data_IF_742445059535
#
_entry.id   IF_742445059535
#
_cell.length_a   1.000
_cell.length_b   1.000
_cell.length_c   1.000
_cell.angle_alpha   90.00
_cell.angle_beta   90.00
_cell.angle_gamma   90.00
#
_symmetry.space_group_name_H-M   'P 1'
#
loop_
_entity.id
_entity.type
_entity.pdbx_description
1 polymer ?
#
# COMPACT_ATOMS: atom_id res chain seq x y z
N UNK A 1 4.96 54.28 -130.03
CA UNK A 1 5.54 54.59 -128.69
C UNK A 1 4.42 55.43 -127.94
N UNK A 2 3.70 55.38 -127.16
CA UNK A 2 3.74 55.07 -125.80
C UNK A 2 3.04 54.45 -124.85
N UNK A 3 3.64 54.50 -123.86
CA UNK A 3 3.47 54.02 -122.10
C UNK A 3 2.38 53.17 -121.67
N UNK A 4 3.08 52.00 -120.78
CA UNK A 4 2.30 51.62 -119.64
C UNK A 4 2.73 51.98 -118.41
N UNK A 5 2.04 52.64 -117.72
CA UNK A 5 3.54 52.76 -116.38
C UNK A 5 2.37 52.15 -115.31
N UNK A 6 3.04 51.64 -114.15
CA UNK A 6 2.01 50.74 -113.41
C UNK A 6 1.59 51.01 -112.58
N UNK A 7 0.71 50.81 -111.76
CA UNK A 7 0.08 50.82 -110.77
C UNK A 7 0.75 49.94 -109.57
N UNK A 8 1.50 50.54 -108.81
CA UNK A 8 2.47 50.10 -107.55
C UNK A 8 2.24 51.03 -106.26
N UNK A 9 1.34 52.00 -106.28
CA UNK A 9 0.85 52.65 -105.14
C UNK A 9 -0.17 52.26 -104.40
N UNK A 10 -1.28 51.54 -105.05
CA UNK A 10 -2.30 50.78 -104.08
C UNK A 10 -2.48 49.67 -103.38
N UNK A 11 -1.08 48.74 -103.55
CA UNK A 11 -0.67 47.46 -102.91
C UNK A 11 -0.26 47.82 -101.77
N UNK A 12 0.68 49.03 -101.40
CA UNK A 12 1.08 49.07 -100.44
C UNK A 12 0.42 49.56 -98.93
N UNK A 13 -0.65 50.55 -99.33
CA UNK A 13 -1.60 51.01 -98.82
C UNK A 13 -2.34 49.15 -97.60
N UNK A 14 -3.19 48.84 -98.46
CA UNK A 14 -3.83 47.45 -98.53
C UNK A 14 -3.06 46.33 -98.13
N UNK A 15 -1.51 46.50 -97.87
CA UNK A 15 -0.79 45.71 -97.53
C UNK A 15 -0.29 46.20 -95.45
N UNK A 16 -0.22 47.36 -95.77
CA UNK A 16 -0.01 48.05 -94.08
C UNK A 16 -1.25 47.99 -93.65
N UNK A 17 -2.99 48.02 -93.97
CA UNK A 17 -3.78 47.65 -93.24
C UNK A 17 -4.23 45.89 -93.00
N UNK A 18 -3.41 45.64 -94.19
CA UNK A 18 -3.48 43.92 -93.71
C UNK A 18 -2.66 42.92 -92.53
N UNK A 19 -1.52 43.97 -92.68
CA UNK A 19 -0.31 44.09 -91.34
C UNK A 19 -0.95 44.51 -90.06
N UNK A 20 -1.80 45.68 -89.61
CA UNK A 20 -1.78 45.88 -89.04
C UNK A 20 -3.44 45.19 -87.82
N UNK A 21 -4.00 44.74 -89.15
CA UNK A 21 -5.05 43.39 -88.82
C UNK A 21 -4.72 42.57 -87.89
N UNK A 22 -3.55 41.90 -88.78
CA UNK A 22 -2.74 40.87 -87.86
C UNK A 22 -2.14 40.85 -86.06
N UNK A 23 -1.51 42.08 -86.53
CA UNK A 23 -0.91 42.35 -85.08
C UNK A 23 -2.29 43.01 -84.37
N UNK A 24 -3.13 43.52 -84.41
CA UNK A 24 -4.21 43.60 -83.94
C UNK A 24 -4.53 42.16 -83.46
N UNK A 25 -5.11 41.25 -84.04
CA UNK A 25 -5.45 39.88 -84.16
C UNK A 25 -4.40 39.07 -83.19
N UNK A 26 -2.87 39.43 -83.38
CA UNK A 26 -2.44 38.60 -82.54
C UNK A 26 -2.25 39.32 -81.09
N UNK A 27 -2.58 40.48 -81.05
CA UNK A 27 -2.25 41.43 -79.51
C UNK A 27 -3.90 40.46 -78.64
N UNK A 28 -4.69 40.89 -79.58
CA UNK A 28 -5.88 40.50 -78.77
C UNK A 28 -6.16 38.74 -78.38
N UNK A 29 -5.27 38.07 -79.95
CA UNK A 29 -5.19 36.50 -78.89
C UNK A 29 -4.35 36.58 -78.31
N UNK A 30 -3.29 37.15 -77.44
CA UNK A 30 -2.11 37.62 -76.60
C UNK A 30 -2.67 37.63 -75.18
N UNK A 31 -4.08 38.47 -75.68
CA UNK A 31 -4.45 39.87 -74.18
C UNK A 31 -5.52 38.42 -73.88
N UNK A 32 -6.20 37.53 -74.57
CA UNK A 32 -7.08 36.49 -74.21
C UNK A 32 -6.59 35.44 -73.70
N UNK A 33 -5.36 35.12 -74.15
CA UNK A 33 -4.69 34.09 -73.80
C UNK A 33 -4.00 34.01 -72.52
N UNK A 34 -3.48 35.58 -72.11
CA UNK A 34 -3.22 36.27 -70.52
C UNK A 34 -4.46 35.96 -70.13
N UNK A 35 -5.12 36.36 -70.18
CA UNK A 35 -6.47 37.00 -69.32
C UNK A 35 -7.21 35.24 -69.06
N UNK A 36 -7.01 34.13 -69.47
CA UNK A 36 -7.22 32.74 -69.68
C UNK A 36 -6.34 32.14 -68.70
N UNK A 37 -4.85 32.62 -68.07
CA UNK A 37 -3.78 32.11 -67.62
C UNK A 37 -4.32 32.83 -66.32
N UNK A 38 -4.62 34.19 -66.11
CA UNK A 38 -4.73 34.96 -65.12
C UNK A 38 -5.93 34.08 -63.89
N UNK A 39 -7.32 33.90 -65.30
CA UNK A 39 -8.05 32.93 -64.67
C UNK A 39 -8.21 31.63 -64.40
N UNK A 40 -6.75 30.92 -64.96
CA UNK A 40 -6.82 29.51 -64.10
C UNK A 40 -5.87 29.31 -63.00
N UNK A 41 -5.32 30.39 -63.14
CA UNK A 41 -4.27 30.72 -62.09
C UNK A 41 -5.02 31.05 -60.47
N UNK A 42 -5.68 31.92 -60.68
CA UNK A 42 -6.80 32.54 -59.81
C UNK A 42 -7.93 31.07 -59.42
N UNK A 43 -8.17 30.63 -60.28
CA UNK A 43 -8.96 29.11 -60.36
C UNK A 43 -8.24 27.88 -59.12
N UNK A 44 -6.96 27.73 -59.52
CA UNK A 44 -5.80 27.12 -58.75
C UNK A 44 -6.03 27.61 -57.43
N UNK A 45 -5.39 28.71 -57.36
CA UNK A 45 -4.96 29.37 -55.90
C UNK A 45 -6.57 29.05 -55.07
N UNK A 46 -7.54 29.38 -55.81
CA UNK A 46 -8.75 29.23 -54.90
C UNK A 46 -8.77 28.03 -54.21
N UNK A 47 -8.65 26.88 -55.58
CA UNK A 47 -8.56 25.39 -55.28
C UNK A 47 -7.83 25.02 -54.25
N UNK A 48 -6.42 25.72 -54.15
CA UNK A 48 -5.54 24.98 -52.95
C UNK A 48 -5.92 25.80 -52.05
N UNK A 49 -6.43 27.22 -51.48
CA UNK A 49 -6.76 27.79 -50.30
C UNK A 49 -7.86 26.90 -49.53
N UNK A 50 -8.83 26.86 -50.78
CA UNK A 50 -9.47 25.67 -50.30
C UNK A 50 -9.20 24.46 -49.52
N UNK A 51 -8.59 23.50 -50.31
CA UNK A 51 -8.26 22.62 -49.85
C UNK A 51 -7.09 22.56 -48.86
N UNK A 52 -6.46 23.41 -47.88
CA UNK A 52 -5.62 23.96 -47.00
C UNK A 52 -6.82 23.90 -46.25
N UNK A 53 -7.65 24.84 -46.50
CA UNK A 53 -8.71 25.08 -45.29
C UNK A 53 -9.38 23.61 -44.71
N UNK A 54 -9.52 22.89 -45.63
CA UNK A 54 -10.47 21.83 -45.54
C UNK A 54 -9.85 20.84 -44.62
N UNK A 55 -7.89 21.28 -44.71
CA UNK A 55 -7.59 20.05 -44.47
C UNK A 55 -6.93 20.88 -42.58
N UNK A 56 -7.08 21.63 -42.61
CA UNK A 56 -6.80 22.19 -41.63
C UNK A 56 -8.16 22.35 -40.63
N UNK A 57 -9.33 22.10 -40.81
CA UNK A 57 -10.51 21.51 -39.93
C UNK A 57 -10.26 20.53 -39.98
N UNK A 58 -9.84 19.54 -40.81
CA UNK A 58 -9.80 17.72 -40.72
C UNK A 58 -8.83 17.70 -39.69
N UNK A 59 -7.95 18.26 -39.56
CA UNK A 59 -6.36 18.46 -38.59
C UNK A 59 -6.77 18.88 -37.42
N UNK A 60 -7.77 19.51 -37.04
CA UNK A 60 -8.22 20.04 -35.91
C UNK A 60 -9.32 18.87 -35.21
N UNK A 61 -9.85 18.92 -35.84
CA UNK A 61 -11.15 17.70 -35.68
C UNK A 61 -10.60 16.76 -35.49
N UNK A 62 -9.44 15.32 -35.91
CA UNK A 62 -8.74 14.68 -35.79
C UNK A 62 -8.11 14.75 -34.28
N UNK A 63 -7.43 15.81 -34.18
CA UNK A 63 -6.77 16.38 -32.96
C UNK A 63 -7.69 16.56 -31.81
N UNK A 64 -8.82 17.14 -31.56
CA UNK A 64 -10.04 16.99 -30.87
C UNK A 64 -10.63 15.57 -30.52
N UNK A 65 -10.83 15.04 -31.64
CA UNK A 65 -11.39 13.47 -31.35
C UNK A 65 -10.40 12.53 -30.29
N UNK A 66 -8.51 12.73 -30.97
CA UNK A 66 -7.68 12.24 -30.31
C UNK A 66 -7.83 12.50 -28.73
N UNK A 67 -7.88 13.48 -28.65
CA UNK A 67 -7.76 14.51 -27.11
C UNK A 67 -9.05 13.56 -26.34
N UNK A 68 -10.50 13.75 -26.95
CA UNK A 68 -11.80 13.43 -26.39
C UNK A 68 -10.91 11.63 -25.93
N UNK A 69 -10.89 10.94 -27.04
CA UNK A 69 -10.56 9.28 -26.61
C UNK A 69 -9.46 8.94 -25.75
N UNK A 70 -8.75 10.04 -25.58
CA UNK A 70 -7.63 10.32 -24.98
C UNK A 70 -8.48 10.31 -22.94
N UNK A 71 -9.21 11.25 -23.31
CA UNK A 71 -9.69 11.41 -21.87
C UNK A 71 -10.67 10.31 -21.65
N UNK A 72 -11.49 10.25 -21.92
CA UNK A 72 -12.44 8.65 -22.21
C UNK A 72 -11.68 7.11 -21.47
N UNK A 73 -10.68 7.23 -21.78
CA UNK A 73 -10.09 6.32 -21.47
C UNK A 73 -9.40 6.32 -20.26
N UNK A 74 -8.87 7.83 -19.97
CA UNK A 74 -8.12 7.99 -18.89
C UNK A 74 -9.26 8.43 -17.77
N UNK A 75 -10.69 8.41 -17.99
CA UNK A 75 -11.61 8.10 -17.17
C UNK A 75 -12.20 6.87 -16.87
N UNK A 76 -12.47 5.96 -17.89
CA UNK A 76 -12.38 4.32 -17.72
C UNK A 76 -11.41 3.44 -17.08
N UNK A 77 -10.40 4.19 -16.86
CA UNK A 77 -9.13 3.51 -16.06
C UNK A 77 -9.17 4.06 -14.65
N UNK A 78 -9.46 5.47 -14.70
CA UNK A 78 -9.34 5.71 -13.23
C UNK A 78 -10.75 4.96 -12.59
N UNK A 79 -11.86 4.75 -13.27
CA UNK A 79 -13.07 4.44 -12.47
C UNK A 79 -13.06 2.86 -12.44
N UNK A 80 -12.25 2.13 -13.17
CA UNK A 80 -12.22 0.73 -12.89
C UNK A 80 -11.34 0.66 -11.88
N UNK A 81 -10.11 1.59 -11.68
CA UNK A 81 -9.08 1.45 -10.43
C UNK A 81 -9.77 1.66 -9.34
N UNK A 82 -10.94 2.70 -9.12
CA UNK A 82 -11.69 2.66 -7.68
C UNK A 82 -12.79 1.99 -7.88
N UNK A 83 -13.33 1.20 -8.76
CA UNK A 83 -14.07 -0.06 -8.95
C UNK A 83 -13.12 -0.78 -7.61
N UNK A 84 -12.00 -1.27 -8.69
CA UNK A 84 -11.04 -2.21 -7.97
C UNK A 84 -10.91 -2.09 -6.48
N UNK A 85 -10.52 -0.89 -5.81
CA UNK A 85 -10.35 -0.52 -4.62
C UNK A 85 -11.22 -0.69 -3.85
N UNK A 86 -12.86 -0.48 -4.32
CA UNK A 86 -14.12 -0.70 -3.86
C UNK A 86 -14.26 -2.34 -3.09
N UNK A 87 -13.88 -2.81 -4.49
CA UNK A 87 -14.00 -4.48 -4.22
C UNK A 87 -13.22 -5.29 -3.31
N UNK A 88 -11.78 -4.76 -3.54
CA UNK A 88 -10.50 -4.85 -2.66
C UNK A 88 -11.01 -4.77 -0.87
N UNK A 89 -11.39 -3.48 -0.94
CA UNK A 89 -12.15 -2.94 0.63
C UNK A 89 -13.51 -3.91 0.92
N UNK A 90 -14.41 -4.20 0.08
CA UNK A 90 -14.81 -5.03 0.55
C UNK A 90 -14.46 -6.41 0.95
N UNK A 91 -13.79 -6.78 0.32
CA UNK A 91 -13.01 -8.28 0.17
C UNK A 91 -12.34 -8.39 1.90
N UNK A 92 -11.64 -7.72 2.21
CA UNK A 92 -11.09 -7.03 3.61
C UNK A 92 -11.92 -7.20 4.20
N UNK A 93 -12.93 -6.29 4.35
CA UNK A 93 -14.19 -5.87 4.84
C UNK A 93 -14.54 -7.70 5.61
N UNK A 94 -15.24 -8.47 4.64
CA UNK A 94 -15.87 -9.69 4.47
C UNK A 94 -14.75 -10.45 5.26
N UNK A 95 -13.29 -10.54 5.18
CA UNK A 95 -12.43 -11.64 5.77
C UNK A 95 -12.20 -10.90 7.53
N UNK A 96 -12.36 -10.10 7.63
CA UNK A 96 -12.33 -9.23 9.09
C UNK A 96 -13.79 -10.15 9.48
N UNK A 97 -14.78 -10.10 8.73
CA UNK A 97 -16.12 -10.11 9.62
C UNK A 97 -16.15 -11.68 9.94
N UNK A 98 -15.70 -12.58 8.92
CA UNK A 98 -15.55 -13.84 9.00
C UNK A 98 -14.53 -14.53 10.40
N UNK A 99 -13.34 -13.64 10.47
CA UNK A 99 -12.34 -13.96 11.10
C UNK A 99 -12.19 -13.37 12.61
N UNK A 100 -13.72 -12.49 12.58
CA UNK A 100 -14.35 -12.13 14.06
C UNK A 100 -15.16 -13.20 14.61
N UNK A 101 -16.03 -13.49 13.84
CA UNK A 101 -17.31 -14.72 13.88
C UNK A 101 -16.40 -16.02 14.39
N UNK A 102 -15.62 -16.51 13.67
CA UNK A 102 -14.70 -17.54 13.94
C UNK A 102 -14.20 -17.08 15.67
N UNK A 103 -13.62 -16.05 15.69
CA UNK A 103 -13.06 -15.94 17.14
C UNK A 103 -14.25 -15.93 18.11
N UNK A 104 -15.27 -15.30 17.53
CA UNK A 104 -16.47 -15.42 18.36
C UNK A 104 -16.99 -16.80 18.89
N UNK A 105 -17.11 -17.87 18.00
CA UNK A 105 -17.21 -18.98 17.57
C UNK A 105 -16.23 -19.99 18.79
N UNK A 106 -15.14 -19.34 18.14
CA UNK A 106 -13.96 -20.39 19.18
C UNK A 106 -14.40 -20.03 20.50
N UNK A 107 -14.36 -18.55 21.51
CA UNK A 107 -14.77 -17.98 22.59
C UNK A 107 -16.08 -17.94 23.12
N UNK A 108 -16.96 -18.65 22.24
CA UNK A 108 -18.36 -19.20 22.99
C UNK A 108 -17.99 -20.40 23.34
N UNK A 109 -17.31 -21.36 22.82
CA UNK A 109 -16.77 -23.05 22.58
C UNK A 109 -15.90 -23.20 23.72
N UNK A 110 -15.17 -22.08 24.34
CA UNK A 110 -14.44 -22.21 25.54
C UNK A 110 -15.27 -21.51 26.54
N UNK A 111 -15.73 -20.64 26.60
CA UNK A 111 -17.21 -20.38 27.64
C UNK A 111 -17.61 -21.62 27.66
N UNK A 112 -18.26 -22.84 27.18
CA UNK A 112 -19.24 -23.37 26.76
C UNK A 112 -17.95 -25.18 27.67
N UNK A 113 -16.96 -25.18 27.30
CA UNK A 113 -16.38 -25.99 27.93
C UNK A 113 -15.94 -25.58 29.32
N UNK A 114 -15.77 -24.25 29.62
CA UNK A 114 -15.59 -23.92 31.05
C UNK A 114 -16.92 -24.11 31.84
N UNK A 115 -17.80 -24.16 31.14
CA UNK A 115 -19.18 -23.78 32.58
C UNK A 115 -19.25 -25.49 32.52
N UNK A 116 -19.04 -26.57 31.37
CA UNK A 116 -19.14 -28.03 31.75
C UNK A 116 -18.19 -28.41 33.05
N UNK A 117 -16.90 -27.43 32.83
CA UNK A 117 -16.08 -28.14 33.82
C UNK A 117 -16.29 -27.27 35.21
N UNK A 118 -17.28 -26.60 35.28
CA UNK A 118 -18.09 -26.04 36.41
C UNK A 118 -18.66 -26.37 37.13
N UNK A 119 -19.55 -27.05 36.31
CA UNK A 119 -21.01 -27.82 36.34
C UNK A 119 -20.28 -29.22 36.68
N UNK A 120 -19.18 -29.97 35.99
CA UNK A 120 -18.95 -31.19 36.93
C UNK A 120 -18.04 -30.89 38.14
N UNK A 121 -17.29 -30.01 38.27
CA UNK A 121 -16.61 -29.18 39.31
C UNK A 121 -17.99 -29.10 40.71
N UNK A 122 -19.03 -28.52 40.19
CA UNK A 122 -20.31 -28.45 41.58
C UNK A 122 -20.68 -29.90 41.71
N UNK A 123 -20.99 -30.44 41.14
CA UNK A 123 -21.55 -32.16 40.73
C UNK A 123 -20.64 -32.96 41.40
N UNK A 124 -19.02 -32.38 41.27
CA UNK A 124 -18.12 -33.60 42.14
C UNK A 124 -18.19 -32.92 43.42
N UNK A 125 -18.27 -31.79 43.33
CA UNK A 125 -18.22 -31.29 44.95
C UNK A 125 -19.81 -31.14 45.62
N UNK A 126 -21.12 -31.63 45.22
CA UNK A 126 -22.44 -32.43 45.69
C UNK A 126 -21.78 -33.88 46.50
N UNK A 127 -21.01 -34.58 44.62
CA UNK A 127 -20.75 -36.20 45.12
C UNK A 127 -19.95 -35.78 45.95
N UNK A 128 -19.05 -35.16 46.41
CA UNK A 128 -17.85 -35.60 47.34
C UNK A 128 -18.37 -35.16 48.32
N UNK A 129 -19.67 -34.03 48.83
CA UNK A 129 -20.01 -33.93 50.12
C UNK A 129 -20.93 -34.66 50.58
N UNK A 130 -21.54 -35.42 49.56
CA UNK A 130 -22.49 -36.68 49.94
C UNK A 130 -21.90 -38.01 50.32
N UNK A 131 -20.32 -37.83 49.82
CA UNK A 131 -19.74 -39.28 49.85
C UNK A 131 -18.57 -38.99 51.23
N UNK A 132 -18.54 -37.58 51.41
CA UNK A 132 -17.90 -37.11 52.45
C UNK A 132 -18.96 -37.66 53.70
N UNK A 133 -20.30 -37.06 53.97
CA UNK A 133 -20.71 -37.13 54.62
C UNK A 133 -21.42 -38.91 54.97
N UNK A 134 -21.52 -39.97 53.54
CA UNK A 134 -21.43 -41.07 53.86
C UNK A 134 -20.05 -41.94 54.50
N UNK A 135 -19.37 -41.90 53.73
CA UNK A 135 -17.80 -41.98 54.63
C UNK A 135 -17.42 -41.50 55.53
N UNK A 136 -18.16 -39.96 56.55
CA UNK A 136 -17.89 -39.70 57.77
C UNK A 136 -18.88 -41.03 57.95
N UNK A 137 -20.08 -40.95 57.80
CA UNK A 137 -21.15 -42.44 58.48
C UNK A 137 -20.70 -43.36 58.36
N UNK A 138 -19.49 -44.08 57.00
CA UNK A 138 -19.34 -45.12 56.90
C UNK A 138 -17.97 -45.19 57.93
N UNK A 139 -16.98 -44.51 58.37
CA UNK A 139 -15.69 -44.45 59.10
C UNK A 139 -16.22 -44.02 60.33
N UNK A 140 -17.55 -43.31 60.66
CA UNK A 140 -18.15 -43.91 61.78
C UNK A 140 -18.73 -45.41 62.47
N UNK A 141 -19.24 -46.26 60.94
CA UNK A 141 -19.17 -47.50 61.42
C UNK A 141 -18.62 -48.81 60.95
N UNK A 142 -17.12 -48.16 59.82
CA UNK A 142 -17.08 -49.59 58.96
C UNK A 142 -15.21 -49.14 58.82
N UNK A 143 -14.55 -48.54 59.73
CA UNK A 143 -13.20 -48.46 59.90
C UNK A 143 -12.03 -48.40 58.67
N UNK A 144 -10.99 -48.72 58.61
CA UNK A 144 -9.87 -48.61 57.57
C UNK A 144 -9.93 -48.69 56.24
N UNK A 145 -10.79 -49.35 55.48
CA UNK A 145 -10.90 -49.31 54.69
C UNK A 145 -11.39 -47.98 53.06
N UNK A 146 -12.51 -47.08 54.13
CA UNK A 146 -12.86 -46.18 53.19
C UNK A 146 -11.80 -45.15 52.93
N UNK A 147 -10.68 -45.14 53.80
CA UNK A 147 -9.27 -43.97 53.26
C UNK A 147 -9.15 -44.07 51.96
N UNK A 148 -8.67 -45.29 51.96
CA UNK A 148 -7.88 -46.15 50.37
C UNK A 148 -8.39 -45.53 49.44
N UNK A 149 -9.71 -45.48 49.12
CA UNK A 149 -10.71 -45.18 48.29
C UNK A 149 -10.73 -43.29 47.60
N UNK A 150 -10.60 -42.59 48.64
CA UNK A 150 -10.29 -40.87 48.79
C UNK A 150 -8.88 -40.85 48.66
N UNK A 151 -7.82 -41.69 48.66
CA UNK A 151 -6.42 -41.40 48.36
C UNK A 151 -6.43 -41.56 47.09
N UNK A 152 -6.86 -42.59 46.08
CA UNK A 152 -6.94 -42.80 44.79
C UNK A 152 -7.99 -42.01 44.06
N UNK A 153 -8.53 -40.81 44.62
CA UNK A 153 -8.80 -39.83 44.23
C UNK A 153 -8.30 -39.17 43.68
N UNK A 154 -8.21 -38.50 45.25
CA UNK A 154 -7.18 -37.68 45.10
C UNK A 154 -6.02 -37.64 43.89
N UNK A 155 -5.14 -38.85 44.06
CA UNK A 155 -4.19 -38.58 43.21
C UNK A 155 -4.51 -38.87 41.63
N UNK A 156 -5.71 -39.55 41.50
CA UNK A 156 -6.15 -39.00 39.96
C UNK A 156 -6.63 -37.48 39.24
N UNK A 157 -7.23 -36.42 40.38
CA UNK A 157 -7.43 -35.16 40.20
C UNK A 157 -6.58 -34.45 39.97
N UNK A 158 -5.10 -34.90 41.16
CA UNK A 158 -3.81 -34.31 40.81
C UNK A 158 -3.09 -34.45 39.30
N UNK A 159 -3.48 -35.65 39.35
CA UNK A 159 -2.69 -35.99 37.81
C UNK A 159 -3.44 -35.33 36.92
N UNK A 160 -4.69 -35.24 36.84
CA UNK A 160 -5.43 -34.25 35.45
C UNK A 160 -4.84 -32.72 35.77
N UNK A 161 -4.76 -32.37 36.65
CA UNK A 161 -4.10 -31.09 37.05
C UNK A 161 -2.88 -30.64 36.78
N UNK A 162 -2.32 -31.97 37.18
CA UNK A 162 -0.44 -31.63 36.23
C UNK A 162 -1.11 -31.48 34.78
N UNK A 163 -1.76 -32.62 34.38
CA UNK A 163 -2.15 -32.56 32.39
C UNK A 163 -2.61 -31.37 31.85
N UNK A 164 -3.11 -30.22 32.45
CA UNK A 164 -3.76 -29.52 31.62
C UNK A 164 -2.96 -28.37 32.39
N UNK A 165 -1.71 -28.13 33.46
CA UNK A 165 -0.44 -27.12 33.70
C UNK A 165 0.33 -27.60 32.37
N UNK A 166 1.01 -29.00 31.65
CA UNK A 166 1.62 -29.01 30.85
C UNK A 166 1.18 -29.51 29.48
N UNK A 167 -0.09 -28.85 29.35
CA UNK A 167 -0.72 -29.06 28.23
C UNK A 167 -0.20 -27.08 27.67
N UNK A 168 -0.62 -26.80 28.97
CA UNK A 168 -0.81 -24.88 28.72
C UNK A 168 0.81 -24.35 28.61
N UNK A 169 1.63 -24.93 29.00
CA UNK A 169 3.39 -25.04 29.06
C UNK A 169 3.42 -25.10 27.50
N UNK A 170 2.91 -25.91 27.33
CA UNK A 170 3.51 -26.68 25.50
C UNK A 170 2.37 -25.46 24.83
N UNK A 171 1.34 -25.13 24.88
CA UNK A 171 0.73 -24.01 23.58
C UNK A 171 1.25 -22.71 24.35
N UNK A 172 1.87 -22.52 25.16
CA UNK A 172 2.90 -21.36 25.35
C UNK A 172 4.14 -21.43 24.64
N UNK A 173 4.94 -22.43 24.86
CA UNK A 173 6.22 -22.91 24.14
C UNK A 173 5.98 -22.70 22.83
N UNK A 174 5.04 -23.42 22.33
CA UNK A 174 4.43 -23.21 20.97
C UNK A 174 4.38 -21.65 20.41
N UNK A 175 3.74 -21.00 21.07
CA UNK A 175 3.22 -19.72 20.95
C UNK A 175 4.67 -18.83 20.99
N UNK A 176 5.47 -18.87 21.57
CA UNK A 176 7.25 -18.61 21.47
C UNK A 176 8.53 -18.65 20.64
N UNK A 177 7.89 -20.35 20.30
CA UNK A 177 8.60 -20.45 19.07
C UNK A 177 8.19 -19.95 17.20
N UNK A 178 6.92 -20.29 17.92
CA UNK A 178 6.11 -18.78 16.63
C UNK A 178 6.36 -17.55 16.35
N UNK A 179 6.41 -16.88 17.60
CA UNK A 179 7.16 -15.88 17.70
C UNK A 179 8.13 -15.10 17.12
N UNK A 180 8.98 -16.10 17.58
CA UNK A 180 10.39 -16.17 17.26
C UNK A 180 10.89 -16.34 16.27
N UNK A 181 10.18 -17.54 15.54
CA UNK A 181 10.25 -17.90 13.60
C UNK A 181 10.00 -16.58 12.91
N UNK A 182 8.71 -15.65 13.60
CA UNK A 182 7.91 -14.82 12.82
C UNK A 182 9.29 -13.45 12.60
N UNK A 183 9.95 -13.28 14.38
CA UNK A 183 11.22 -12.01 14.17
C UNK A 183 12.47 -12.49 13.58
N UNK A 184 12.64 -14.31 13.27
CA UNK A 184 13.81 -14.34 12.43
C UNK A 184 13.32 -14.12 10.99
N UNK A 185 12.04 -14.33 10.45
CA UNK A 185 11.57 -13.87 9.21
C UNK A 185 12.23 -12.79 9.24
N UNK A 186 11.32 -11.42 10.14
CA UNK A 186 11.22 -10.11 9.58
C UNK A 186 12.33 -9.77 9.01
N UNK A 187 13.88 -10.80 10.27
CA UNK A 187 15.08 -9.70 10.02
C UNK A 187 15.49 -9.98 8.87
N UNK A 188 15.20 -11.31 8.25
CA UNK A 188 15.60 -12.16 6.99
C UNK A 188 15.76 -10.74 5.99
N UNK A 189 13.92 -10.15 5.71
CA UNK A 189 13.16 -9.35 5.11
C UNK A 189 14.15 -7.91 5.45
N UNK A 190 14.40 -7.80 6.41
CA UNK A 190 14.48 -6.13 7.03
C UNK A 190 16.02 -6.40 6.58
N UNK A 191 16.71 -7.31 6.07
CA UNK A 191 18.64 -7.60 5.92
C UNK A 191 18.44 -7.73 4.50
N UNK A 192 17.33 -8.45 4.28
CA UNK A 192 17.09 -8.16 2.61
C UNK A 192 16.75 -7.27 1.94
N UNK A 193 16.46 -6.02 2.41
CA UNK A 193 15.56 -4.98 2.30
C UNK A 193 16.65 -3.74 2.41
N UNK A 194 17.76 -3.83 3.58
CA UNK A 194 18.68 -3.04 3.81
C UNK A 194 20.03 -3.60 2.83
N UNK A 195 20.13 -4.45 2.26
CA UNK A 195 21.12 -5.13 1.86
C UNK A 195 20.23 -4.22 0.36
N UNK A 196 19.95 -3.96 -0.25
CA UNK A 196 19.66 -3.12 -1.60
C UNK A 196 20.30 -1.69 -1.70
N UNK A 197 20.54 -1.22 -2.28
CA UNK A 197 20.79 -0.02 -2.71
C UNK A 197 19.55 1.34 -2.39
N UNK A 198 18.66 1.31 -1.80
CA UNK A 198 17.34 1.88 -1.65
C UNK A 198 17.86 3.30 -1.27
N UNK A 199 18.85 3.52 -0.41
CA UNK A 199 19.13 4.71 -0.35
C UNK A 199 20.10 5.70 -1.75
N UNK A 200 20.95 4.76 -2.13
CA UNK A 200 21.59 5.09 -3.11
C UNK A 200 21.07 5.56 -4.42
N UNK A 201 19.88 4.42 -4.90
CA UNK A 201 19.30 4.86 -5.49
C UNK A 201 17.85 5.98 -5.37
N UNK A 202 17.64 6.17 -4.41
CA UNK A 202 16.20 7.29 -3.90
C UNK A 202 17.64 9.00 -4.14
N UNK A 203 18.62 8.88 -3.64
CA UNK A 203 19.46 9.83 -4.14
C UNK A 203 19.89 10.29 -5.85
N UNK A 204 19.82 8.61 -6.22
CA UNK A 204 20.17 9.22 -7.79
C UNK A 204 18.84 9.37 -8.62
N UNK A 205 17.60 8.80 -8.19
CA UNK A 205 16.49 9.30 -8.13
C UNK A 205 15.93 10.71 -8.56
N UNK A 206 15.90 11.32 -7.39
CA UNK A 206 16.37 12.80 -6.43
C UNK A 206 17.18 13.71 -7.49
N UNK A 207 18.49 13.37 -7.50
CA UNK A 207 18.99 14.21 -8.66
C UNK A 207 18.98 13.65 -10.37
N UNK A 208 18.05 13.04 -10.95
CA UNK A 208 17.18 12.75 -11.68
C UNK A 208 16.22 13.80 -12.19
N UNK A 209 15.54 14.15 -10.92
CA UNK A 209 14.14 14.83 -10.55
C UNK A 209 14.42 16.27 -11.03
N UNK A 210 15.59 16.54 -10.02
CA UNK A 210 15.92 17.88 -10.47
C UNK A 210 17.11 18.08 -11.68
N UNK A 211 17.64 16.96 -11.67
CA UNK A 211 18.07 18.04 -13.47
C UNK A 211 17.29 17.86 -14.55
N UNK A 212 15.80 17.13 -14.32
CA UNK A 212 14.97 16.73 -15.54
C UNK A 212 14.11 18.34 -14.81
N UNK A 213 13.91 18.86 -13.48
CA UNK A 213 13.62 19.93 -13.34
C UNK A 213 14.29 21.04 -13.87
N UNK A 214 15.81 21.17 -13.92
CA UNK A 214 16.50 22.15 -14.34
C UNK A 214 16.55 22.56 -15.97
N UNK A 215 15.86 21.11 -16.69
CA UNK A 215 16.05 21.20 -18.12
C UNK A 215 14.78 22.01 -18.64
N UNK A 216 13.61 21.83 -17.43
CA UNK A 216 12.19 22.75 -18.03
C UNK A 216 12.90 24.41 -18.00
N UNK A 217 13.02 24.60 -19.63
CA UNK A 217 12.80 25.97 -19.72
C UNK A 217 11.27 26.73 -19.83
N UNK A 218 10.89 27.42 -19.09
CA UNK A 218 9.71 27.77 -18.97
C UNK A 218 9.10 28.88 -20.74
N UNK A 219 10.41 29.26 -21.18
CA UNK A 219 9.95 29.46 -22.24
C UNK A 219 9.98 28.68 -23.73
N UNK A 220 10.32 27.20 -23.74
CA UNK A 220 10.32 26.28 -24.27
C UNK A 220 10.42 25.27 -23.79
N UNK A 221 8.71 24.67 -23.44
CA UNK A 221 8.11 23.78 -22.88
C UNK A 221 7.81 22.94 -24.01
N UNK A 222 8.47 21.69 -24.37
CA UNK A 222 8.48 20.62 -24.80
C UNK A 222 7.42 19.51 -24.52
N UNK A 223 7.03 19.22 -25.18
CA UNK A 223 5.88 18.41 -24.55
C UNK A 223 6.99 16.50 -23.93
N UNK A 224 8.33 16.40 -24.46
CA UNK A 224 9.48 15.32 -24.27
C UNK A 224 9.61 15.51 -22.71
N UNK A 225 10.19 16.66 -22.73
CA UNK A 225 10.82 17.12 -21.25
C UNK A 225 9.26 17.04 -20.34
N UNK A 226 8.36 17.90 -20.45
CA UNK A 226 6.86 17.29 -19.52
C UNK A 226 7.01 16.23 -19.38
N UNK A 227 7.09 15.00 -20.39
CA UNK A 227 6.97 13.79 -19.60
C UNK A 227 7.79 13.25 -19.33
N UNK A 228 9.36 13.89 -19.33
CA UNK A 228 10.48 13.25 -18.65
C UNK A 228 10.61 13.26 -17.22
N UNK A 229 10.06 14.88 -17.08
CA UNK A 229 9.62 15.35 -15.76
C UNK A 229 8.41 14.54 -14.90
N UNK A 230 7.71 13.64 -15.88
CA UNK A 230 6.60 13.19 -15.08
C UNK A 230 7.28 11.71 -14.47
N UNK A 231 7.75 11.09 -15.71
CA UNK A 231 8.41 9.68 -15.33
C UNK A 231 9.83 10.06 -14.29
N UNK A 232 10.38 11.07 -14.02
CA UNK A 232 11.36 11.20 -12.88
C UNK A 232 10.81 11.39 -11.55
N UNK A 233 9.26 11.98 -11.97
CA UNK A 233 8.54 12.21 -10.34
C UNK A 233 7.97 10.67 -10.01
N UNK A 234 7.12 10.24 -10.83
CA UNK A 234 6.82 8.99 -10.54
C UNK A 234 7.88 7.72 -9.82
N UNK A 235 8.75 8.26 -10.37
CA UNK A 235 10.35 7.08 -10.12
C UNK A 235 10.58 7.75 -8.66
N UNK A 236 10.73 9.17 -8.46
CA UNK A 236 11.04 9.31 -7.53
C UNK A 236 9.68 9.06 -6.13
N UNK A 237 8.97 9.20 -6.35
CA UNK A 237 7.40 8.82 -5.53
C UNK A 237 7.82 7.31 -5.48
N UNK A 238 7.78 6.32 -6.45
CA UNK A 238 7.96 4.97 -5.83
C UNK A 238 9.07 4.55 -4.87
N UNK A 239 10.14 5.42 -4.82
CA UNK A 239 11.41 5.62 -4.00
C UNK A 239 11.50 5.80 -2.69
N UNK A 240 10.63 7.13 -2.38
CA UNK A 240 10.00 7.99 -1.32
C UNK A 240 8.88 6.35 -0.47
N UNK A 241 8.01 5.87 -1.06
CA UNK A 241 7.05 4.58 -0.66
C UNK A 241 8.08 3.52 -0.35
N UNK A 242 8.79 2.86 -0.69
CA UNK A 242 10.11 2.34 -0.57
C UNK A 242 11.18 2.52 0.66
N UNK A 243 11.00 3.68 1.13
CA UNK A 243 11.59 4.16 2.38
C UNK A 243 10.90 4.76 3.34
N UNK A 244 9.72 4.65 3.20
CA UNK A 244 8.49 4.60 4.14
C UNK A 244 8.01 3.42 4.54
N UNK A 245 8.21 2.12 3.99
CA UNK A 245 7.97 0.66 3.91
C UNK A 245 9.46 0.38 4.91
N UNK A 246 10.28 0.83 4.77
CA UNK A 246 11.60 0.11 5.43
C UNK A 246 11.83 1.22 6.60
N UNK A 247 11.43 2.62 7.07
CA UNK A 247 10.99 2.73 8.00
C UNK A 247 10.24 2.33 8.86
N UNK A 248 9.16 1.67 8.51
CA UNK A 248 7.50 1.12 8.87
C UNK A 248 8.27 -0.17 9.54
N UNK A 249 8.98 -1.13 9.02
CA UNK A 249 9.59 -2.20 9.40
C UNK A 249 10.72 -2.20 10.25
N UNK A 250 11.55 -0.70 10.67
CA UNK A 250 12.71 -0.38 11.42
C UNK A 250 11.93 -0.03 13.17
N UNK A 251 10.23 0.48 12.78
CA UNK A 251 9.84 0.54 13.99
C UNK A 251 9.03 -0.67 14.32
N UNK A 252 8.59 -1.36 13.51
CA UNK A 252 8.27 -2.83 14.12
C UNK A 252 9.12 -4.07 14.44
N UNK A 253 10.51 -3.87 13.70
CA UNK A 253 11.68 -4.49 14.51
C UNK A 253 12.33 -4.08 15.83
N UNK A 254 11.95 -2.65 16.16
CA UNK A 254 11.97 -1.48 17.40
C UNK A 254 10.86 -2.26 18.42
N UNK A 255 9.53 -2.76 18.18
CA UNK A 255 8.64 -2.70 19.28
C UNK A 255 8.71 -4.22 19.19
N UNK A 256 9.09 -5.33 18.55
CA UNK A 256 9.47 -6.66 18.69
C UNK A 256 10.44 -6.78 19.22
N UNK A 257 11.64 -6.13 19.29
CA UNK A 257 12.97 -6.07 20.03
C UNK A 257 12.43 -5.71 21.65
N UNK A 258 11.57 -4.44 21.79
CA UNK A 258 11.59 -4.08 22.93
C UNK A 258 10.43 -4.83 23.84
N UNK A 259 9.31 -5.72 22.88
CA UNK A 259 8.74 -6.77 24.01
C UNK A 259 9.43 -7.89 24.25
N UNK A 260 10.38 -8.49 23.50
CA UNK A 260 10.95 -9.17 23.74
C UNK A 260 12.08 -9.13 25.02
N UNK A 261 12.57 -7.63 24.57
CA UNK A 261 13.18 -7.26 25.94
C UNK A 261 12.45 -7.28 27.42
N UNK A 262 11.01 -6.78 27.69
CA UNK A 262 9.93 -6.73 28.36
C UNK A 262 9.50 -8.32 29.07
N UNK A 263 9.99 -9.61 28.04
CA UNK A 263 9.67 -10.93 28.40
C UNK A 263 10.62 -11.71 29.26
N UNK A 264 12.16 -11.04 28.88
CA UNK A 264 13.41 -11.87 29.25
C UNK A 264 13.31 -11.17 30.31
N UNK A 265 12.66 -9.99 31.04
CA UNK A 265 12.90 -9.43 32.71
C UNK A 265 12.45 -10.30 33.32
N UNK A 266 11.08 -10.69 33.57
CA UNK A 266 10.17 -11.96 34.36
C UNK A 266 11.13 -12.98 34.53
N UNK A 267 11.51 -13.77 33.53
CA UNK A 267 12.28 -14.85 33.08
C UNK A 267 13.96 -15.11 34.13
N UNK A 268 14.37 -13.66 33.44
CA UNK A 268 15.80 -13.69 34.49
C UNK A 268 15.74 -13.35 35.84
N UNK A 269 14.40 -12.79 36.49
CA UNK A 269 14.11 -12.17 37.70
C UNK A 269 13.64 -14.01 38.23
N UNK A 270 12.83 -14.44 37.30
CA UNK A 270 12.46 -15.72 37.85
C UNK A 270 14.12 -16.78 37.96
N UNK A 271 14.77 -16.62 37.28
CA UNK A 271 16.21 -17.80 36.66
C UNK A 271 16.97 -17.42 38.30
N UNK A 272 16.86 -16.05 38.72
CA UNK A 272 17.91 -15.49 39.92
C UNK A 272 17.26 -15.73 41.05
N UNK A 273 16.06 -15.60 41.19
CA UNK A 273 15.51 -16.18 42.18
C UNK A 273 15.46 -17.79 43.03
N UNK A 274 15.60 -18.56 41.64
CA UNK A 274 15.60 -19.61 41.52
C UNK A 274 16.70 -20.57 41.94
N UNK A 275 17.78 -19.62 41.29
CA UNK A 275 19.34 -19.91 41.76
C UNK A 275 19.58 -19.12 43.40
N UNK A 276 19.11 -18.33 43.65
CA UNK A 276 19.28 -17.98 44.77
C UNK A 276 18.41 -18.51 45.79
N UNK A 277 17.78 -19.76 45.61
CA UNK A 277 16.91 -20.46 46.58
C UNK A 277 18.03 -21.32 47.06
N UNK A 278 18.79 -22.13 45.83
CA UNK A 278 19.17 -23.31 45.50
C UNK A 278 20.94 -22.91 46.53
N UNK A 279 21.23 -21.33 46.17
CA UNK A 279 22.31 -20.96 46.77
C UNK A 279 22.57 -21.01 48.27
N UNK A 280 21.22 -20.84 48.81
CA UNK A 280 20.86 -20.40 50.24
C UNK A 280 20.64 -21.82 51.02
N UNK A 281 20.61 -22.73 50.19
CA UNK A 281 20.24 -24.78 51.23
C UNK A 281 21.60 -24.72 51.87
N UNK A 282 21.52 -24.92 52.71
CA UNK A 282 22.87 -25.38 53.73
C UNK A 282 23.19 -26.97 52.53
N UNK A 283 24.60 -26.36 52.73
CA UNK A 283 25.39 -27.64 51.70
C UNK A 283 25.56 -27.37 50.05
N UNK A 284 25.23 -26.13 49.88
CA UNK A 284 25.31 -25.40 48.55
C UNK A 284 26.70 -25.48 48.25
N UNK A 285 27.09 -25.95 47.05
CA UNK A 285 28.49 -26.26 46.55
C UNK A 285 28.80 -24.99 45.61
N UNK A 286 30.29 -25.16 45.44
CA UNK A 286 30.48 -24.01 44.30
C UNK A 286 29.31 -23.77 42.99
N UNK A 287 29.18 -24.89 42.67
CA UNK A 287 28.37 -24.58 41.48
C UNK A 287 27.06 -24.27 41.53
N UNK A 288 26.44 -23.90 42.60
CA UNK A 288 25.27 -23.25 42.92
C UNK A 288 25.85 -22.06 43.09
N UNK A 289 26.58 -21.41 43.86
CA UNK A 289 27.20 -19.85 43.87
C UNK A 289 27.36 -19.79 43.09
N UNK A 290 27.71 -20.21 41.43
CA UNK A 290 28.25 -19.91 40.14
C UNK A 290 27.09 -19.66 39.16
N UNK A 291 26.53 -20.55 39.62
CA UNK A 291 25.02 -20.78 38.72
C UNK A 291 24.43 -18.91 39.29
N UNK A 292 24.09 -18.76 40.54
CA UNK A 292 23.63 -17.47 41.27
C UNK A 292 23.97 -16.19 40.41
N UNK A 293 25.39 -16.38 40.63
CA UNK A 293 26.43 -14.54 39.63
C UNK A 293 26.39 -15.23 38.53
N UNK A 294 25.82 -16.08 37.71
CA UNK A 294 25.63 -16.25 36.57
C UNK A 294 23.97 -15.53 36.24
N UNK A 295 22.96 -16.01 36.97
CA UNK A 295 21.33 -15.57 37.07
C UNK A 295 21.29 -13.98 36.88
N UNK A 296 22.37 -13.63 38.17
CA UNK A 296 22.36 -12.08 38.80
C UNK A 296 23.38 -11.41 37.39
N UNK A 297 24.19 -12.08 36.95
CA UNK A 297 24.67 -10.90 35.36
C UNK A 297 23.85 -11.06 34.46
N UNK A 298 23.39 -12.34 33.90
CA UNK A 298 21.48 -12.08 33.18
C UNK A 298 20.35 -11.10 33.82
N UNK A 299 20.32 -11.40 34.83
CA UNK A 299 18.84 -10.07 35.47
C UNK A 299 19.85 -8.69 34.83
N UNK A 300 20.84 -8.43 35.55
CA UNK A 300 21.90 -6.96 35.37
C UNK A 300 21.61 -6.51 34.54
N UNK A 301 22.31 -7.41 33.13
CA UNK A 301 21.96 -7.43 31.60
C UNK A 301 20.31 -6.95 31.11
N UNK A 302 19.37 -7.61 31.83
CA UNK A 302 18.19 -7.47 31.56
C UNK A 302 17.74 -6.38 31.74
N UNK A 303 18.12 -5.95 32.80
CA UNK A 303 17.74 -4.83 33.68
C UNK A 303 18.68 -3.30 33.18
N UNK A 304 19.77 -3.50 32.99
CA UNK A 304 20.59 -2.35 32.61
C UNK A 304 20.33 -2.14 30.74
N UNK A 305 19.69 -2.70 29.95
CA UNK A 305 19.01 -2.40 28.75
C UNK A 305 18.36 -1.58 29.13
N UNK A 306 18.28 -0.26 28.81
CA UNK A 306 17.21 0.92 28.90
C UNK A 306 16.03 0.45 28.40
N UNK A 307 14.68 0.31 28.73
CA UNK A 307 13.43 0.12 28.20
C UNK A 307 13.48 0.92 27.02
N UNK A 308 13.67 -0.14 25.76
CA UNK A 308 13.96 0.93 24.67
C UNK A 308 12.43 1.56 24.24
N UNK A 309 11.48 1.44 25.12
CA UNK A 309 10.79 2.69 25.63
C UNK A 309 11.40 4.10 25.62
N UNK A 310 11.65 4.28 24.79
CA UNK A 310 11.53 5.75 24.26
C UNK A 310 10.60 6.46 24.22
N UNK A 311 9.90 7.59 25.09
CA UNK A 311 8.59 8.17 25.16
C UNK A 311 7.70 7.54 24.26
N UNK A 312 6.85 6.56 24.40
CA UNK A 312 5.76 5.73 23.67
C UNK A 312 4.88 6.85 22.78
N UNK A 313 5.61 6.91 21.71
CA UNK A 313 5.01 8.25 20.89
C UNK A 313 3.27 8.33 21.35
N UNK A 314 2.68 9.44 21.94
CA UNK A 314 1.35 9.10 21.80
C UNK A 314 0.32 8.66 21.15
N UNK A 315 -0.23 7.37 21.42
CA UNK A 315 -0.69 6.74 20.36
C UNK A 315 -1.47 7.48 20.15
N UNK A 316 -1.01 7.77 18.77
CA UNK A 316 -1.47 8.73 17.59
C UNK A 316 -2.88 8.42 17.66
N UNK A 317 -3.59 9.69 18.77
CA UNK A 317 -4.91 10.03 18.23
C UNK A 317 -5.54 10.30 16.95
N UNK A 318 -5.93 9.04 16.16
CA UNK A 318 -5.66 8.75 15.02
C UNK A 318 -6.31 10.02 14.16
N UNK A 319 -6.37 10.68 12.98
CA UNK A 319 -6.01 12.22 12.46
C UNK A 319 -7.13 12.72 13.16
N UNK A 320 -7.21 13.33 14.38
CA UNK A 320 -8.36 13.95 14.85
C UNK A 320 -9.24 14.99 13.85
N UNK A 321 -10.43 13.88 13.54
CA UNK A 321 -11.61 14.81 12.52
C UNK A 321 -11.16 16.39 12.82
N UNK A 322 -11.06 17.25 11.77
CA UNK A 322 -11.08 18.45 12.13
C UNK A 322 -12.54 19.11 12.86
N UNK A 323 -12.38 19.29 14.80
CA UNK A 323 -13.60 19.35 15.03
C UNK A 323 -14.07 20.91 14.64
N UNK A 324 -14.62 20.60 13.60
CA UNK A 324 -15.70 22.09 12.57
C UNK A 324 -15.88 22.89 14.11
N UNK A 325 -15.21 23.76 14.19
CA UNK A 325 -15.28 24.77 15.24
C UNK A 325 -15.73 26.07 15.08
N UNK A 326 -16.18 26.13 13.42
CA UNK A 326 -17.00 27.75 12.88
C UNK A 326 -17.95 26.52 12.58
N UNK A 327 -19.42 27.05 13.00
CA UNK A 327 -20.87 26.62 12.78
C UNK A 327 -21.65 26.85 11.65
N UNK A 328 -20.20 27.89 10.69
CA UNK A 328 -20.56 28.83 9.58
C UNK A 328 -20.14 27.88 8.26
N UNK A 329 -19.48 27.01 8.37
CA UNK A 329 -18.39 26.20 7.44
C UNK A 329 -20.04 25.16 6.95
N UNK A 330 -19.72 25.46 5.51
CA UNK A 330 -21.09 24.46 4.61
C UNK A 330 -20.48 22.82 4.23
N UNK A 331 -19.22 22.79 4.88
CA UNK A 331 -18.65 21.20 4.93
C UNK A 331 -18.71 20.50 5.83
N UNK A 332 -19.83 21.16 7.21
CA UNK A 332 -19.54 20.47 8.38
C UNK A 332 -20.83 20.59 8.92
N UNK A 333 -21.77 20.45 7.86
CA UNK A 333 -23.49 19.74 7.75
C UNK A 333 -23.46 18.72 7.15
N UNK A 334 -23.48 17.43 7.22
CA UNK A 334 -24.28 16.17 6.59
C UNK A 334 -24.41 15.35 7.65
N UNK A 335 -24.59 15.43 8.63
CA UNK A 335 -25.07 14.39 9.72
C UNK A 335 -26.13 13.91 9.73
N UNK A 336 -26.62 12.75 8.43
CA UNK A 336 -28.05 12.32 8.15
C UNK A 336 -28.68 12.26 9.10
N UNK A 337 -29.15 12.87 9.82
CA UNK A 337 -30.77 12.40 10.45
C UNK A 337 -31.39 12.74 9.68
N UNK A 338 -32.25 11.50 8.85
CA UNK A 338 -33.43 11.07 8.78
C UNK A 338 -34.66 12.26 8.34
N UNK A 339 -34.78 11.83 7.19
CA UNK A 339 -36.14 12.43 7.39
C UNK A 339 -37.06 11.29 6.88
#
# INVERSE_FOLDING_TARGET
MPMMSRNTSDTSVTFSLAELAKLEEARVREEHLQRARTREKEAREQREEEARRRAAEAARAAAEAETQARREREQAEAEARAEARTRAALEVARIEAEAKARLEADNAARAHELAVVRARAEGRRRSLTHALAAALGLALCGGAAAAYGVAQHVTGLELEAQRLRDAQAALAEERESARAAELAALDRRHAALRGRPVAREAEEATATAEAARNALDPRALDHNRLRAFGDALDALETRLDALERIAALDRRHADLAAWAAERRRPEATAAAQVAAARARTPGADEGALRAYESALAHLREALARPAASGPRPPVGVGPQQPKCTNPGDPMCGFDGRSL
#
